data_IF_244510672182
#
_entry.id   IF_244510672182
#
_cell.length_a   1.000
_cell.length_b   1.000
_cell.length_c   1.000
_cell.angle_alpha   90.00
_cell.angle_beta   90.00
_cell.angle_gamma   90.00
#
_symmetry.space_group_name_H-M   'P 1'
#
loop_
_entity.id
_entity.type
_entity.pdbx_description
1 polymer ?
#
# COMPACT_ATOMS: atom_id res chain seq x y z
N UNK A 1 -4.99 4.18 -0.97
CA UNK A 1 -5.41 3.29 -2.01
C UNK A 1 -7.31 3.54 -2.89
N UNK A 2 -8.07 4.28 -1.74
CA UNK A 2 -9.26 5.01 -2.71
C UNK A 2 -8.92 6.02 -3.55
N UNK A 3 -7.65 6.93 -2.90
CA UNK A 3 -7.70 8.29 -4.02
C UNK A 3 -7.18 7.46 -5.50
N UNK A 4 -6.23 6.48 -5.07
CA UNK A 4 -5.50 5.76 -6.45
C UNK A 4 -6.50 5.29 -7.27
N UNK A 5 -7.42 4.57 -7.00
CA UNK A 5 -8.71 4.01 -7.16
C UNK A 5 -9.47 5.27 -8.21
N UNK A 6 -9.53 6.20 -7.37
CA UNK A 6 -10.37 7.39 -7.80
C UNK A 6 -9.64 8.42 -9.07
N UNK A 7 -8.51 8.32 -8.77
CA UNK A 7 -7.46 8.55 -10.23
C UNK A 7 -7.44 7.81 -11.20
N UNK A 8 -7.32 6.56 -11.23
CA UNK A 8 -7.30 5.72 -12.30
C UNK A 8 -8.22 6.00 -13.22
N UNK A 9 -9.89 5.85 -12.23
CA UNK A 9 -11.36 5.98 -12.99
C UNK A 9 -11.66 7.61 -13.53
N UNK A 10 -10.77 8.86 -12.98
CA UNK A 10 -11.23 9.81 -13.40
C UNK A 10 -9.89 10.03 -14.92
N UNK A 11 -9.28 8.82 -15.23
CA UNK A 11 -8.25 9.28 -16.35
C UNK A 11 -8.51 7.77 -17.30
N UNK A 12 -9.42 6.84 -16.92
CA UNK A 12 -9.29 5.84 -17.43
C UNK A 12 -8.51 5.49 -18.86
N UNK A 13 -9.76 6.45 -20.23
CA UNK A 13 -9.55 6.48 -21.37
C UNK A 13 -7.77 6.19 -21.47
N UNK A 14 -7.07 7.17 -20.76
CA UNK A 14 -5.88 6.83 -21.15
C UNK A 14 -4.72 6.20 -20.51
N UNK A 15 -5.78 5.93 -19.42
CA UNK A 15 -4.96 4.21 -19.23
C UNK A 15 -5.11 3.34 -19.84
N UNK A 16 -6.37 3.59 -20.44
CA UNK A 16 -6.18 1.93 -21.21
C UNK A 16 -5.79 2.26 -22.73
N UNK A 17 -5.65 3.54 -23.28
CA UNK A 17 -4.68 3.80 -24.51
C UNK A 17 -3.14 3.19 -23.83
N UNK A 18 -2.76 3.85 -23.23
CA UNK A 18 -1.33 3.36 -22.15
C UNK A 18 -1.01 1.72 -22.32
N UNK A 19 -1.73 1.44 -21.42
CA UNK A 19 -2.14 -0.46 -20.96
C UNK A 19 -2.31 -0.83 -21.53
N UNK A 20 -3.59 -0.66 -22.51
CA UNK A 20 -4.61 -1.75 -23.13
C UNK A 20 -5.51 -2.03 -21.96
N UNK A 21 -7.27 -2.01 -22.39
CA UNK A 21 -8.09 -2.49 -21.78
C UNK A 21 -7.84 -3.49 -20.77
N UNK A 22 -7.36 -5.02 -21.14
CA UNK A 22 -7.16 -5.78 -20.18
C UNK A 22 -6.68 -5.40 -18.91
N UNK A 23 -5.54 -5.11 -19.08
CA UNK A 23 -4.23 -4.33 -18.04
C UNK A 23 -4.93 -3.54 -17.53
N UNK A 24 -5.42 -2.43 -18.05
CA UNK A 24 -6.48 -0.84 -17.60
C UNK A 24 -7.28 -2.02 -16.46
N UNK A 25 -8.37 -3.08 -16.89
CA UNK A 25 -9.22 -3.68 -16.06
C UNK A 25 -8.66 -4.39 -14.65
N UNK A 26 -7.13 -5.36 -14.89
CA UNK A 26 -6.87 -5.71 -14.22
C UNK A 26 -6.28 -5.15 -12.85
N UNK A 27 -5.57 -3.94 -13.17
CA UNK A 27 -5.65 -3.01 -12.34
C UNK A 27 -6.84 -2.18 -11.20
N UNK A 28 -7.82 -1.79 -11.69
CA UNK A 28 -8.52 -1.49 -11.55
C UNK A 28 -9.02 -2.13 -10.30
N UNK A 29 -9.14 -3.51 -10.49
CA UNK A 29 -9.51 -4.78 -9.95
C UNK A 29 -8.81 -4.77 -8.78
N UNK A 30 -7.91 -5.02 -8.83
CA UNK A 30 -6.61 -5.49 -7.89
C UNK A 30 -6.95 -4.24 -6.71
N UNK A 31 -6.46 -2.99 -7.39
CA UNK A 31 -6.35 -1.67 -6.69
C UNK A 31 -8.26 -1.48 -5.38
N UNK A 32 -9.27 -1.70 -5.99
CA UNK A 32 -10.70 -1.63 -5.30
C UNK A 32 -10.64 -2.92 -4.26
N UNK A 33 -9.84 -3.86 -5.16
CA UNK A 33 -9.77 -5.20 -4.05
C UNK A 33 -9.05 -4.87 -2.45
N UNK A 34 -7.93 -4.39 -2.78
CA UNK A 34 -7.14 -3.71 -2.18
C UNK A 34 -7.26 -3.12 -0.63
N UNK A 35 -7.96 -2.10 -1.67
CA UNK A 35 -8.67 -1.02 -0.80
C UNK A 35 -9.87 -1.34 0.49
N UNK A 36 -10.36 -2.63 -0.29
CA UNK A 36 -11.56 -3.19 1.06
C UNK A 36 -10.93 -4.50 1.44
N UNK A 37 -9.84 -4.49 1.18
CA UNK A 37 -9.05 -5.73 2.32
C UNK A 37 -8.22 -5.01 3.12
N UNK A 38 -8.06 -4.05 3.29
CA UNK A 38 -7.25 -3.43 3.93
C UNK A 38 -8.75 -2.45 4.96
N UNK A 39 -9.64 -1.86 4.54
CA UNK A 39 -10.49 -1.24 5.26
C UNK A 39 -11.06 -2.71 6.34
N UNK A 40 -11.29 -3.72 5.67
CA UNK A 40 -11.59 -5.54 6.61
C UNK A 40 -10.62 -5.50 7.75
N UNK A 41 -9.45 -5.29 7.42
CA UNK A 41 -8.56 -6.10 8.41
C UNK A 41 -7.84 -7.39 7.63
N UNK A 42 -8.30 -7.49 6.29
CA UNK A 42 -7.72 -8.86 5.80
C UNK A 42 -6.67 -8.70 5.57
N UNK A 43 -6.11 -7.60 5.03
CA UNK A 43 -4.06 -7.43 4.77
C UNK A 43 -3.83 -6.21 5.98
N UNK A 44 -2.64 -6.18 5.93
CA UNK A 44 -2.09 -5.02 7.27
C UNK A 44 -0.41 -4.75 6.46
N UNK A 45 -0.33 -3.67 6.75
CA UNK A 45 0.86 -3.35 6.40
C UNK A 45 1.91 -2.74 7.95
N UNK A 46 3.02 -3.69 7.77
CA UNK A 46 3.47 -3.43 9.70
C UNK A 46 4.81 -2.83 9.51
N UNK A 47 5.36 -2.27 10.00
CA UNK A 47 6.50 -1.28 10.38
C UNK A 47 7.12 -1.98 11.72
N UNK A 48 8.10 -2.63 11.16
CA UNK A 48 9.39 -3.60 12.36
C UNK A 48 10.30 -2.87 12.69
N UNK A 49 10.46 -2.65 13.81
CA UNK A 49 12.00 -1.83 14.08
C UNK A 49 12.58 -2.97 15.11
N UNK A 50 13.88 -3.08 14.44
CA UNK A 50 14.80 -4.25 15.23
C UNK A 50 16.16 -3.89 14.88
N UNK A 51 17.28 -4.15 16.43
CA UNK A 51 17.60 -3.78 16.41
C UNK A 51 18.92 -5.18 17.16
N UNK A 52 20.15 -5.16 16.37
CA UNK A 52 21.01 -6.87 16.13
C UNK A 52 21.29 -6.23 17.94
N UNK A 53 21.11 -6.92 18.73
CA UNK A 53 21.65 -7.05 20.42
C UNK A 53 22.44 -7.54 20.62
N UNK A 54 24.19 -7.55 20.69
CA UNK A 54 25.03 -8.13 20.76
C UNK A 54 25.27 -8.04 22.63
N UNK A 55 26.37 -8.32 23.04
CA UNK A 55 26.01 -8.22 25.22
C UNK A 55 25.47 -6.74 25.46
N UNK A 56 24.79 -5.91 24.66
CA UNK A 56 24.20 -4.77 25.16
C UNK A 56 22.73 -4.55 24.47
N UNK A 57 22.50 -3.22 25.04
CA UNK A 57 20.89 -2.60 24.80
C UNK A 57 21.16 -2.38 23.70
N UNK A 58 20.09 -2.25 22.42
CA UNK A 58 20.73 -1.34 21.46
C UNK A 58 19.90 -0.13 21.48
N UNK A 59 20.63 0.81 20.53
CA UNK A 59 20.33 2.13 20.71
C UNK A 59 19.10 2.78 20.44
N UNK A 60 17.94 2.37 20.74
CA UNK A 60 16.69 2.57 20.16
C UNK A 60 16.12 3.87 21.81
N UNK A 61 15.57 4.65 21.25
CA UNK A 61 15.27 5.10 22.63
C UNK A 61 14.34 4.96 23.61
N UNK A 62 14.11 4.73 24.80
CA UNK A 62 13.45 4.29 25.37
C UNK A 62 11.81 5.12 25.22
N UNK A 63 11.71 6.32 24.53
CA UNK A 63 10.51 6.68 23.97
C UNK A 63 10.73 7.18 22.81
N UNK A 64 9.45 6.89 21.92
CA UNK A 64 9.39 7.32 20.54
C UNK A 64 8.92 8.66 20.60
N UNK A 65 9.66 10.10 20.48
CA UNK A 65 9.16 11.58 20.03
C UNK A 65 9.43 11.75 19.25
N UNK A 66 9.71 11.40 17.76
CA UNK A 66 10.03 11.62 16.45
C UNK A 66 8.53 11.50 15.61
#
# INVERSE_FOLDING_TARGET
LRHWVNNLENNWDDAIAEVGRGRAWVWRLYMAGCAVAFERGQIQLNQVVAVHEGRGHGDLPLRQDW
#
